data_IF_683109482744
#
_entry.id   IF_683109482744
#
_cell.length_a   1.000
_cell.length_b   1.000
_cell.length_c   1.000
_cell.angle_alpha   90.00
_cell.angle_beta   90.00
_cell.angle_gamma   90.00
#
_symmetry.space_group_name_H-M   'P 1'
#
loop_
_entity.id
_entity.type
_entity.pdbx_description
1 polymer ?
#
# COMPACT_ATOMS: atom_id res chain seq x y z
N UNK A 1 -11.12 22.44 -10.76
CA UNK A 1 -10.33 22.33 -11.66
C UNK A 1 -9.23 21.13 -11.21
N UNK A 2 -9.23 20.30 -12.35
CA UNK A 2 -8.66 19.20 -12.53
C UNK A 2 -7.40 19.43 -12.88
N UNK A 3 -6.01 19.84 -11.92
CA UNK A 3 -4.87 20.34 -11.90
C UNK A 3 -4.16 19.37 -12.41
N UNK A 4 -3.45 19.74 -13.59
CA UNK A 4 -2.25 18.70 -14.21
C UNK A 4 -1.08 19.16 -13.25
N UNK A 5 0.01 17.71 -12.43
CA UNK A 5 1.35 18.09 -12.11
C UNK A 5 1.97 17.55 -13.11
N UNK A 6 3.46 17.98 -13.27
CA UNK A 6 4.28 17.16 -13.89
C UNK A 6 5.46 16.64 -13.08
N UNK A 7 5.20 15.43 -13.24
CA UNK A 7 6.47 14.54 -12.26
C UNK A 7 7.92 14.71 -13.26
N UNK A 8 9.03 14.94 -12.43
CA UNK A 8 9.94 15.11 -12.28
C UNK A 8 10.47 13.58 -13.07
N UNK A 9 11.58 13.63 -13.69
CA UNK A 9 12.34 12.25 -14.31
C UNK A 9 12.58 11.28 -12.96
N UNK A 10 13.07 11.68 -12.04
CA UNK A 10 13.52 11.18 -10.62
C UNK A 10 11.98 10.29 -10.20
N UNK A 11 10.94 10.68 -10.49
CA UNK A 11 9.43 10.46 -9.78
C UNK A 11 8.98 9.58 -10.89
N UNK A 12 9.32 9.84 -12.22
CA UNK A 12 8.81 8.91 -13.19
C UNK A 12 9.30 7.74 -13.32
N UNK A 13 10.55 7.83 -12.45
CA UNK A 13 11.76 6.65 -12.73
C UNK A 13 11.76 5.63 -11.17
N UNK A 14 10.79 6.30 -10.15
CA UNK A 14 10.11 5.81 -9.02
C UNK A 14 9.16 4.45 -8.99
N UNK A 15 9.68 3.14 -9.11
CA UNK A 15 8.94 2.16 -9.22
C UNK A 15 7.83 2.04 -7.75
N UNK A 16 6.76 2.28 -8.34
CA UNK A 16 5.17 2.08 -7.88
C UNK A 16 5.54 0.79 -7.18
N UNK A 17 5.30 0.27 -6.02
CA UNK A 17 5.48 -0.72 -5.32
C UNK A 17 4.44 -1.38 -4.23
N UNK A 18 3.74 -2.29 -4.27
CA UNK A 18 2.64 -2.72 -3.17
C UNK A 18 3.36 -3.54 -2.41
N UNK A 19 2.43 -3.83 -1.17
CA UNK A 19 3.20 -5.00 -0.58
C UNK A 19 1.62 -5.75 -0.36
N UNK A 20 2.20 -7.28 -0.25
CA UNK A 20 1.39 -8.70 0.19
C UNK A 20 1.66 -8.70 1.56
N UNK A 21 1.16 -9.12 2.33
CA UNK A 21 0.86 -9.79 3.68
C UNK A 21 0.89 -11.35 3.44
N UNK A 22 0.77 -12.15 3.77
CA UNK A 22 0.51 -13.49 4.30
C UNK A 22 -0.88 -13.75 5.16
N UNK A 23 -1.76 -14.34 5.18
CA UNK A 23 -2.66 -14.32 6.01
C UNK A 23 -2.58 -15.59 7.28
N UNK A 24 -1.54 -16.60 6.64
CA UNK A 24 -1.47 -17.73 7.70
C UNK A 24 -0.41 -17.11 8.61
N UNK A 25 0.74 -16.58 7.61
CA UNK A 25 2.30 -16.95 8.16
C UNK A 25 2.45 -15.11 8.04
N UNK A 26 2.87 -14.44 9.34
CA UNK A 26 2.69 -12.92 9.02
C UNK A 26 4.33 -12.27 9.02
N UNK A 27 5.36 -13.48 9.01
CA UNK A 27 6.36 -13.24 8.32
C UNK A 27 6.51 -13.51 7.38
N UNK A 28 5.62 -13.97 6.30
CA UNK A 28 5.57 -13.73 4.76
C UNK A 28 5.23 -12.90 4.69
N UNK A 29 6.46 -11.79 3.79
CA UNK A 29 5.84 -10.71 2.89
C UNK A 29 6.12 -10.67 1.49
N UNK A 30 5.53 -10.19 0.72
CA UNK A 30 6.27 -9.50 -0.37
C UNK A 30 5.77 -8.14 -1.11
N UNK A 31 6.93 -7.75 -1.57
CA UNK A 31 7.00 -6.28 -2.54
C UNK A 31 6.19 -6.71 -3.54
N UNK A 32 5.45 -6.17 -4.40
CA UNK A 32 4.80 -6.23 -5.79
C UNK A 32 4.91 -5.14 -6.66
N UNK A 33 5.72 -5.08 -7.48
CA UNK A 33 5.95 -4.25 -8.56
C UNK A 33 4.44 -4.16 -9.30
N UNK A 34 4.12 -3.60 -10.45
CA UNK A 34 3.49 -2.76 -11.21
C UNK A 34 3.30 -3.80 -12.20
N UNK A 35 4.54 -4.44 -12.59
CA UNK A 35 4.44 -5.29 -13.64
C UNK A 35 4.17 -7.01 -13.01
N UNK A 36 3.94 -7.10 -11.84
CA UNK A 36 3.50 -8.18 -10.62
C UNK A 36 4.59 -9.20 -10.48
N UNK A 37 5.63 -8.56 -10.86
CA UNK A 37 6.84 -9.41 -9.93
C UNK A 37 6.81 -9.16 -8.57
N UNK A 38 6.74 -10.40 -8.02
CA UNK A 38 6.99 -10.59 -6.11
C UNK A 38 8.43 -10.62 -5.80
N UNK A 39 8.67 -9.74 -4.76
CA UNK A 39 10.13 -10.30 -4.09
C UNK A 39 9.64 -10.41 -2.62
N UNK A 40 10.29 -11.26 -2.15
CA UNK A 40 10.21 -11.63 -0.62
C UNK A 40 10.81 -11.07 0.30
N UNK A 41 10.38 -10.18 1.23
CA UNK A 41 11.39 -9.52 2.07
C UNK A 41 10.94 -10.11 3.19
N UNK A 42 11.82 -9.05 4.22
CA UNK A 42 10.80 -8.97 5.90
C UNK A 42 10.03 -7.75 5.69
N UNK A 43 8.86 -8.86 6.94
CA UNK A 43 7.28 -7.56 7.30
C UNK A 43 8.08 -5.97 7.95
N UNK A 44 9.23 -5.81 7.98
CA UNK A 44 9.80 -4.37 8.08
C UNK A 44 9.89 -3.51 6.78
N UNK A 45 10.23 -4.57 6.35
CA UNK A 45 10.32 -3.58 4.45
C UNK A 45 9.17 -3.37 4.26
N UNK A 46 8.04 -4.06 4.28
CA UNK A 46 6.90 -3.79 4.20
C UNK A 46 5.62 -2.40 4.82
N UNK A 47 6.61 -2.10 5.84
CA UNK A 47 6.33 -0.76 6.51
C UNK A 47 6.26 0.57 5.83
N UNK A 48 4.67 1.56 5.48
CA UNK A 48 4.75 2.57 4.62
C UNK A 48 4.67 2.26 3.03
N UNK A 49 4.32 0.79 3.12
CA UNK A 49 4.61 0.47 1.29
C UNK A 49 2.89 0.57 1.34
N UNK A 50 2.38 0.96 0.47
CA UNK A 50 0.74 0.40 0.06
C UNK A 50 0.65 -1.01 0.16
N UNK A 51 -0.87 -1.36 0.63
CA UNK A 51 -1.20 -2.64 0.63
C UNK A 51 -1.43 -3.03 -1.07
N UNK A 52 -1.26 -4.19 -1.48
CA UNK A 52 -1.81 -4.45 -3.07
C UNK A 52 -3.40 -4.78 -3.26
N UNK A 53 -4.25 -4.68 -2.18
CA UNK A 53 -5.81 -4.62 -2.39
C UNK A 53 -6.49 -3.71 -2.16
N UNK A 54 -6.12 -2.52 -2.38
CA UNK A 54 -6.42 -1.00 -1.65
C UNK A 54 -6.55 -0.30 -3.33
N UNK A 55 -6.31 -0.74 -4.26
CA UNK A 55 -6.05 -0.34 -5.55
C UNK A 55 -7.75 -0.59 -6.18
N UNK A 56 -8.47 -0.61 -6.07
CA UNK A 56 -10.06 -0.26 -6.89
C UNK A 56 -10.49 1.05 -6.73
N UNK A 57 -11.28 1.10 -7.58
CA UNK A 57 -11.73 2.74 -8.09
C UNK A 57 -12.84 3.00 -6.57
N UNK A 58 -13.75 2.19 -5.94
CA UNK A 58 -14.56 2.39 -4.81
C UNK A 58 -13.31 2.50 -3.67
N UNK A 59 -12.25 1.87 -3.24
CA UNK A 59 -11.38 1.92 -2.32
C UNK A 59 -10.94 3.48 -2.36
N UNK A 60 -10.42 3.77 -3.73
CA UNK A 60 -9.42 5.06 -3.98
C UNK A 60 -10.39 6.23 -3.49
N UNK A 61 -11.66 6.12 -4.05
CA UNK A 61 -12.65 6.92 -4.13
C UNK A 61 -12.97 7.43 -2.20
N UNK A 62 -13.16 6.07 -1.68
CA UNK A 62 -13.29 6.20 0.21
C UNK A 62 -12.20 7.21 0.43
N UNK A 63 -11.22 6.51 0.48
CA UNK A 63 -9.53 6.99 1.01
C UNK A 63 -9.90 8.57 0.27
N UNK A 64 -9.66 9.12 -0.56
CA UNK A 64 -9.86 10.90 -1.45
C UNK A 64 -11.18 11.02 -0.31
N UNK A 65 -12.56 10.53 -0.03
CA UNK A 65 -13.37 11.51 0.52
C UNK A 65 -13.26 11.69 2.45
N UNK A 66 -12.88 10.50 2.66
CA UNK A 66 -12.06 10.50 4.40
C UNK A 66 -11.31 11.44 4.61
N UNK A 67 -10.10 11.31 3.81
CA UNK A 67 -8.89 12.64 3.66
C UNK A 67 -9.71 14.03 3.85
N UNK A 68 -10.13 14.09 2.63
CA UNK A 68 -11.01 15.33 2.29
C UNK A 68 -12.29 15.96 3.40
N UNK A 69 -12.80 14.92 4.45
CA UNK A 69 -13.45 14.85 5.89
C UNK A 69 -12.78 15.11 6.71
N UNK A 70 -11.11 14.77 7.07
CA UNK A 70 -10.30 14.64 8.04
C UNK A 70 -10.90 13.17 8.86
N UNK A 71 -11.38 12.11 8.23
CA UNK A 71 -11.57 11.10 9.03
C UNK A 71 -10.69 10.13 8.77
N UNK A 72 -10.51 9.01 9.71
CA UNK A 72 -9.61 8.14 9.86
C UNK A 72 -10.21 6.65 8.70
N UNK A 73 -9.82 6.11 7.82
CA UNK A 73 -9.97 5.27 7.06
C UNK A 73 -9.90 3.66 7.67
N UNK A 74 -10.94 3.31 8.22
CA UNK A 74 -10.59 2.23 9.08
C UNK A 74 -10.37 0.76 7.99
N UNK A 75 -10.63 0.84 6.90
CA UNK A 75 -10.23 -0.05 6.21
C UNK A 75 -8.82 -0.12 5.91
N UNK A 76 -8.22 0.90 5.05
CA UNK A 76 -6.75 1.52 5.06
C UNK A 76 -5.88 0.42 6.66
N UNK A 77 -6.57 0.90 7.95
CA UNK A 77 -5.53 1.12 9.23
C UNK A 77 -6.01 -0.68 9.43
N UNK A 78 -6.72 -1.42 8.99
CA UNK A 78 -6.77 -3.28 9.23
C UNK A 78 -6.05 -3.59 8.14
N UNK A 79 -5.41 -2.68 7.66
CA UNK A 79 -4.52 -3.32 6.10
C UNK A 79 -3.14 -3.13 5.88
N UNK A 80 -2.98 -2.50 7.19
CA UNK A 80 -1.22 -2.33 7.71
C UNK A 80 -0.59 -3.31 7.75
N UNK A 81 0.83 -3.49 7.68
CA UNK A 81 1.31 -4.90 7.92
C UNK A 81 1.36 -4.97 9.72
N UNK A 82 1.02 -6.64 9.58
CA UNK A 82 0.93 -6.66 10.95
C UNK A 82 2.60 -7.87 11.68
N UNK A 83 2.50 -7.83 13.10
CA UNK A 83 3.72 -9.01 13.42
C UNK A 83 2.93 -9.68 14.49
N UNK A 84 3.40 -11.11 14.01
CA UNK A 84 3.30 -11.84 15.09
C UNK A 84 3.48 -11.54 16.48
N UNK A 85 2.81 -11.26 17.15
CA UNK A 85 2.97 -11.03 19.02
C UNK A 85 3.63 -12.66 19.23
N UNK A 86 4.85 -12.42 19.43
CA UNK A 86 5.92 -13.51 20.35
C UNK A 86 5.25 -13.66 21.77
N UNK A 87 4.73 -14.99 21.63
CA UNK A 87 4.22 -15.32 23.35
C UNK A 87 4.98 -16.17 23.82
#
# INVERSE_FOLDING_TARGET
MIGSATLSEEEMQRKIVFFRQGLLNLNDCWLVNLDGRETKVAPQDCIDVERLAVWDFEQVEERLRNLYMNKKDLLFEHMKVKFSTAT
#
